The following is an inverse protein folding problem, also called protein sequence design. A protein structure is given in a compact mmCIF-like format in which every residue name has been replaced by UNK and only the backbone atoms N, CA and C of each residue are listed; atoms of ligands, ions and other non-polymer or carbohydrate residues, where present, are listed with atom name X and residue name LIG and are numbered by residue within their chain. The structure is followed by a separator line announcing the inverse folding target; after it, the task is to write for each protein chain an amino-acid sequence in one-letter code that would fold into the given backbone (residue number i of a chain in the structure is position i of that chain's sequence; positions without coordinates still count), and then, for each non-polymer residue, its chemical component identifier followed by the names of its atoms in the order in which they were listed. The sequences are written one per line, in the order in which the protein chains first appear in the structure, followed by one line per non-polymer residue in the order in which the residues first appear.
data_IF_800607909646
#
_entry.id   IF_800607909646
#
_cell.length_a   1.000
_cell.length_b   1.000
_cell.length_c   1.000
_cell.angle_alpha   90.00
_cell.angle_beta   90.00
_cell.angle_gamma   90.00
#
_symmetry.space_group_name_H-M   'P 1'
#
loop_
_entity.id
_entity.type
_entity.pdbx_description
1 polymer ?
#
# COMPACT_ATOMS: atom_id res chain seq x y z
N UNK A 1 -11.36 1.04 28.91
CA UNK A 1 -12.45 2.16 28.46
C UNK A 1 -13.34 2.26 27.48
N UNK A 2 -14.25 1.71 27.62
CA UNK A 2 -15.73 1.08 27.21
C UNK A 2 -15.92 2.65 26.52
N UNK A 3 -15.60 2.84 24.59
CA UNK A 3 -16.22 3.63 24.11
C UNK A 3 -17.59 3.11 23.53
N UNK A 4 -18.32 4.32 24.14
CA UNK A 4 -20.04 3.97 24.06
C UNK A 4 -20.17 5.47 22.76
N UNK A 5 -20.39 4.38 21.56
CA UNK A 5 -20.78 5.49 20.03
C UNK A 5 -21.59 5.98 20.68
N UNK A 6 -21.46 7.57 20.37
CA UNK A 6 -22.94 8.02 20.21
C UNK A 6 -23.72 7.74 18.90
N UNK A 7 -25.07 8.42 19.13
CA UNK A 7 -26.13 7.83 18.23
C UNK A 7 -25.71 8.37 16.62
N UNK A 8 -25.62 9.39 16.84
CA UNK A 8 -24.83 10.23 15.66
C UNK A 8 -23.94 9.62 14.62
N UNK A 9 -23.05 9.22 15.19
CA UNK A 9 -21.75 8.16 14.84
C UNK A 9 -22.19 7.10 14.58
N UNK A 10 -22.82 6.04 15.00
CA UNK A 10 -23.32 5.46 14.74
C UNK A 10 -24.23 5.45 13.08
N UNK A 11 -25.23 6.24 13.36
CA UNK A 11 -25.98 6.65 12.20
C UNK A 11 -24.76 6.88 10.72
N UNK A 12 -23.83 8.00 10.59
CA UNK A 12 -23.01 7.78 10.02
C UNK A 12 -22.20 6.87 9.63
N UNK A 13 -21.86 5.94 10.19
CA UNK A 13 -21.38 4.89 10.02
C UNK A 13 -22.11 3.79 9.47
N UNK A 14 -23.50 3.31 9.58
CA UNK A 14 -24.23 3.19 9.03
C UNK A 14 -24.72 3.58 7.62
N UNK A 15 -24.42 4.76 7.28
CA UNK A 15 -24.84 5.50 5.77
C UNK A 15 -23.14 5.29 5.25
N UNK A 16 -21.88 5.18 5.95
CA UNK A 16 -21.32 4.87 5.15
C UNK A 16 -21.35 3.27 4.69
N UNK A 17 -21.68 2.35 5.24
CA UNK A 17 -21.61 1.29 5.29
C UNK A 17 -22.68 1.14 3.75
N UNK A 18 -24.13 1.38 4.04
CA UNK A 18 -25.55 1.31 3.24
C UNK A 18 -24.46 2.09 1.43
N UNK A 19 -23.62 3.26 1.31
CA UNK A 19 -22.98 3.27 0.43
C UNK A 19 -21.77 2.61 -0.38
N UNK A 20 -21.30 1.95 0.63
CA UNK A 20 -19.83 0.78 0.30
C UNK A 20 -20.65 -0.15 -0.15
N UNK A 21 -21.79 -0.91 0.33
CA UNK A 21 -22.54 -2.05 -0.16
C UNK A 21 -22.67 -2.39 -1.59
N UNK A 22 -22.73 -1.13 -2.59
CA UNK A 22 -22.39 -1.27 -4.20
C UNK A 22 -21.27 -2.14 -4.33
N UNK A 23 -20.11 -1.96 -3.56
CA UNK A 23 -18.53 -2.74 -3.74
C UNK A 23 -18.32 -3.70 -3.39
N UNK A 24 -19.42 -4.44 -2.61
CA UNK A 24 -19.68 -6.04 -2.07
C UNK A 24 -20.04 -6.91 -3.52
N UNK A 25 -20.05 -5.98 -4.41
CA UNK A 25 -19.83 -6.79 -5.92
C UNK A 25 -18.85 -7.11 -6.64
N UNK A 26 -17.66 -6.52 -6.25
CA UNK A 26 -15.98 -6.88 -6.67
C UNK A 26 -15.38 -7.73 -5.72
N UNK A 27 -15.05 -8.83 -6.40
CA UNK A 27 -14.27 -9.88 -5.84
C UNK A 27 -13.21 -9.09 -6.52
N UNK A 28 -11.84 -9.92 -5.21
CA UNK A 28 -9.91 -9.50 -5.66
C UNK A 28 -9.77 -11.13 -5.99
N UNK A 29 -8.47 -11.68 -6.91
CA UNK A 29 -7.89 -12.74 -6.76
C UNK A 29 -6.92 -12.26 -6.69
N UNK A 30 -6.31 -12.60 -5.34
CA UNK A 30 -4.57 -11.77 -4.94
C UNK A 30 -4.06 -12.71 -6.07
N UNK A 31 -3.63 -13.68 -5.85
CA UNK A 31 -2.74 -14.75 -7.25
C UNK A 31 -4.04 -14.96 -8.19
N UNK A 32 -4.11 -14.46 -9.56
CA UNK A 32 -3.38 -13.26 -10.58
C UNK A 32 -3.54 -11.68 -10.24
N UNK A 33 -3.74 -11.47 -9.25
CA UNK A 33 -4.30 -10.22 -9.18
C UNK A 33 -5.83 -9.58 -10.13
N UNK A 34 -6.55 -10.54 -10.08
CA UNK A 34 -7.94 -9.87 -10.73
C UNK A 34 -9.30 -9.18 -9.95
N UNK A 35 -9.40 -8.49 -10.97
CA UNK A 35 -10.68 -7.60 -9.81
C UNK A 35 -11.66 -8.24 -10.86
N UNK A 36 -13.21 -8.79 -10.51
CA UNK A 36 -13.76 -9.18 -11.39
C UNK A 36 -15.41 -8.84 -10.50
N UNK A 37 -16.42 -9.15 -10.85
CA UNK A 37 -18.08 -8.69 -10.60
C UNK A 37 -19.05 -9.70 -11.67
N UNK A 38 -20.32 -9.89 -10.22
CA UNK A 38 -20.86 -10.50 -11.49
C UNK A 38 -21.82 -9.28 -12.29
N UNK A 39 -22.36 -9.22 -13.79
CA UNK A 39 -23.01 -8.61 -13.93
C UNK A 39 -24.32 -8.66 -13.38
N UNK A 40 -25.64 -7.71 -14.52
CA UNK A 40 -26.96 -7.91 -13.71
C UNK A 40 -27.87 -9.47 -14.15
N UNK A 41 -27.02 -10.02 -14.84
CA UNK A 41 -27.31 -11.75 -16.07
C UNK A 41 -26.56 -12.42 -14.98
N UNK A 42 -25.90 -12.37 -13.69
CA UNK A 42 -25.10 -13.16 -13.33
C UNK A 42 -23.86 -13.62 -13.87
N UNK A 43 -23.48 -12.54 -15.13
CA UNK A 43 -22.25 -13.61 -15.75
C UNK A 43 -20.94 -12.77 -14.98
N UNK A 44 -20.32 -13.67 -15.08
CA UNK A 44 -18.71 -12.90 -14.44
C UNK A 44 -18.22 -11.99 -15.47
N UNK A 45 -17.58 -10.59 -15.33
CA UNK A 45 -17.16 -9.44 -15.60
C UNK A 45 -15.59 -9.58 -14.81
N UNK A 46 -14.46 -9.31 -15.74
CA UNK A 46 -13.35 -9.09 -15.12
C UNK A 46 -13.37 -7.84 -15.45
N UNK A 47 -12.02 -6.50 -14.54
CA UNK A 47 -11.45 -5.40 -15.01
C UNK A 47 -10.49 -6.25 -16.00
N UNK A 48 -10.65 -4.95 -17.22
CA UNK A 48 -9.26 -5.47 -18.41
C UNK A 48 -7.75 -4.91 -18.31
N UNK A 49 -7.90 -4.25 -16.58
CA UNK A 49 -6.65 -3.63 -16.35
C UNK A 49 -6.55 -3.35 -14.89
N UNK A 50 -5.45 -3.06 -14.28
CA UNK A 50 -5.60 -2.31 -13.09
C UNK A 50 -5.68 -0.79 -13.34
N UNK A 51 -5.72 0.04 -12.55
CA UNK A 51 -5.34 1.46 -12.35
C UNK A 51 -3.68 1.24 -12.17
N UNK A 52 -2.83 1.03 -12.25
CA UNK A 52 -1.76 0.87 -12.18
C UNK A 52 -1.15 0.69 -13.62
N UNK A 53 -1.56 -0.44 -13.92
CA UNK A 53 -1.22 -0.64 -15.18
C UNK A 53 -1.45 -0.10 -16.21
N UNK A 54 -3.34 0.76 -15.83
CA UNK A 54 -3.65 1.63 -16.68
C UNK A 54 -2.67 3.34 -16.72
N UNK A 55 -2.13 3.63 -15.94
CA UNK A 55 -0.77 4.47 -15.76
C UNK A 55 -0.02 4.59 -16.45
N UNK A 56 0.68 3.15 -16.17
CA UNK A 56 2.46 2.45 -16.82
C UNK A 56 1.97 2.39 -18.40
N UNK A 57 0.63 1.99 -19.38
CA UNK A 57 0.48 2.45 -20.17
C UNK A 57 0.35 3.41 -20.91
N UNK A 58 0.33 4.42 -20.38
CA UNK A 58 0.06 6.01 -20.42
C UNK A 58 1.50 6.93 -20.45
N UNK A 59 2.11 6.26 -19.25
CA UNK A 59 3.42 6.44 -18.94
C UNK A 59 4.31 6.26 -19.59
N UNK A 60 5.47 7.18 -19.72
CA UNK A 60 6.79 6.27 -20.50
C UNK A 60 7.22 6.38 -19.66
N UNK A 61 7.94 5.15 -19.95
CA UNK A 61 9.38 4.22 -18.80
C UNK A 61 10.75 5.33 -18.73
N UNK A 62 11.10 5.13 -17.41
CA UNK A 62 12.17 6.25 -17.14
C UNK A 62 13.38 5.52 -17.70
N UNK A 63 13.76 6.15 -19.13
CA UNK A 63 14.97 5.66 -19.50
C UNK A 63 16.10 5.46 -18.33
N UNK A 64 16.38 5.44 -17.73
CA UNK A 64 17.87 5.51 -16.75
C UNK A 64 19.22 5.40 -17.16
N UNK A 65 19.51 4.63 -18.18
CA UNK A 65 20.65 4.21 -18.68
C UNK A 65 21.00 5.46 -19.69
N UNK A 66 19.92 6.30 -20.52
CA UNK A 66 19.49 7.45 -21.50
C UNK A 66 20.25 8.41 -20.39
N UNK A 67 19.46 9.09 -19.29
CA UNK A 67 19.52 9.67 -18.21
C UNK A 67 20.91 10.04 -17.64
N UNK A 68 21.55 8.74 -17.16
CA UNK A 68 22.04 8.89 -16.08
C UNK A 68 23.85 9.52 -16.97
N UNK A 69 23.73 9.55 -17.73
CA UNK A 69 24.93 10.45 -18.15
C UNK A 69 25.14 11.79 -18.10
N UNK A 70 23.77 12.32 -18.46
CA UNK A 70 23.57 13.71 -18.55
C UNK A 70 23.64 13.74 -16.64
N UNK A 71 23.14 13.30 -15.62
CA UNK A 71 22.80 13.52 -14.12
C UNK A 71 24.67 13.41 -13.79
N UNK A 72 25.29 12.12 -14.03
CA UNK A 72 26.92 11.90 -14.01
C UNK A 72 28.37 13.36 -14.08
N UNK A 73 27.53 13.79 -15.73
CA UNK A 73 28.66 15.07 -15.86
C UNK A 73 27.65 16.31 -14.84
N UNK A 74 26.58 15.99 -14.25
CA UNK A 74 26.14 17.41 -13.49
C UNK A 74 26.74 17.05 -12.17
N UNK A 75 26.61 15.98 -11.43
CA UNK A 75 27.13 15.83 -9.92
C UNK A 75 28.74 15.41 -10.17
N UNK A 76 29.38 15.52 -10.84
CA UNK A 76 30.82 15.06 -10.96
C UNK A 76 31.08 13.77 -10.68
N UNK A 77 30.35 12.60 -10.87
CA UNK A 77 30.44 10.80 -10.81
C UNK A 77 30.22 10.41 -11.67
N UNK A 78 30.99 9.08 -11.93
CA UNK A 78 30.71 7.97 -12.83
C UNK A 78 29.39 7.49 -12.96
N UNK A 79 29.02 7.66 -14.38
CA UNK A 79 27.62 7.05 -14.89
C UNK A 79 27.00 5.67 -13.95
N UNK A 80 27.98 4.78 -13.66
CA UNK A 80 27.72 3.73 -12.98
C UNK A 80 27.13 3.88 -11.38
N UNK A 81 28.27 5.20 -10.66
CA UNK A 81 27.56 5.36 -9.44
C UNK A 81 26.11 6.13 -9.32
N UNK A 82 25.53 6.56 -10.59
CA UNK A 82 24.26 7.20 -9.99
C UNK A 82 23.25 6.53 -10.76
N UNK A 83 23.47 5.13 -12.10
CA UNK A 83 22.78 4.11 -12.02
C UNK A 83 22.65 3.47 -10.19
N UNK A 84 23.50 2.81 -9.75
CA UNK A 84 23.42 2.54 -8.31
C UNK A 84 22.78 2.95 -7.60
N UNK A 85 22.86 4.71 -6.98
CA UNK A 85 22.30 5.15 -6.34
C UNK A 85 20.77 5.27 -7.14
N UNK A 86 20.47 5.67 -8.00
CA UNK A 86 18.89 5.09 -8.32
C UNK A 86 18.08 4.34 -7.82
N UNK A 87 18.82 2.63 -8.09
CA UNK A 87 18.53 1.95 -7.69
C UNK A 87 18.16 1.60 -6.43
N UNK A 88 19.29 2.18 -5.51
CA UNK A 88 18.93 2.10 -4.17
C UNK A 88 18.20 2.97 -3.57
N UNK A 89 17.96 4.10 -3.83
CA UNK A 89 16.84 4.97 -3.44
C UNK A 89 15.84 3.84 -4.09
N UNK A 90 15.31 3.44 -5.12
CA UNK A 90 13.85 2.62 -5.45
C UNK A 90 13.74 1.39 -4.44
N UNK A 91 15.32 0.31 -4.35
CA UNK A 91 14.49 -0.13 -3.20
C UNK A 91 14.72 -0.03 -2.04
N UNK A 92 15.10 1.44 -1.49
CA UNK A 92 14.50 1.90 -0.04
C UNK A 92 13.09 2.00 0.00
N UNK A 93 12.55 3.25 -1.44
CA UNK A 93 11.46 3.35 -1.56
C UNK A 93 10.32 2.25 -1.21
N UNK A 94 10.57 1.12 -1.79
CA UNK A 94 9.64 0.01 -1.93
C UNK A 94 9.84 -0.92 -0.34
N UNK A 95 10.76 -0.55 0.19
CA UNK A 95 11.05 -1.12 1.71
C UNK A 95 10.32 -0.48 2.41
N UNK A 96 10.34 1.23 2.72
CA UNK A 96 9.35 1.84 3.26
C UNK A 96 8.10 1.99 2.69
N UNK A 97 7.43 1.21 2.05
CA UNK A 97 6.04 1.32 1.23
C UNK A 97 5.46 0.08 2.22
N UNK A 98 6.25 -1.22 1.63
CA UNK A 98 5.81 -2.83 2.07
C UNK A 98 5.71 -2.22 3.76
N UNK A 99 7.10 -1.89 4.46
CA UNK A 99 6.55 -1.62 5.82
C UNK A 99 5.54 -1.30 6.36
N UNK A 100 5.30 -0.06 5.89
CA UNK A 100 4.25 0.81 6.21
C UNK A 100 3.17 0.12 6.00
N UNK A 101 2.76 -0.30 5.06
CA UNK A 101 1.38 -1.14 4.50
C UNK A 101 1.29 -2.16 5.41
N UNK A 102 2.26 -3.25 5.65
CA UNK A 102 2.60 -4.14 6.45
C UNK A 102 2.36 -4.03 8.07
N UNK A 103 2.84 -2.70 8.55
CA UNK A 103 2.69 -2.22 9.92
C UNK A 103 1.18 -1.38 9.94
N UNK A 104 0.24 -0.83 8.98
CA UNK A 104 -0.85 -0.81 9.03
C UNK A 104 -2.31 -1.96 8.74
N UNK A 105 -1.89 -2.71 8.37
CA UNK A 105 -2.69 -3.77 8.37
C UNK A 105 -2.72 -4.56 9.69
N UNK A 106 -1.28 -4.73 9.92
CA UNK A 106 -1.24 -5.74 11.68
C UNK A 106 -1.86 -4.74 12.76
N UNK A 107 -2.06 -3.60 12.42
CA UNK A 107 -2.05 -2.76 13.31
C UNK A 107 -3.74 -2.51 13.56
N UNK A 108 -4.35 -2.51 12.35
CA UNK A 108 -5.82 -2.50 11.91
C UNK A 108 -6.32 -3.74 12.26
N UNK A 109 -5.49 -5.07 11.60
CA UNK A 109 -6.38 -6.05 12.13
C UNK A 109 -6.48 -6.90 13.55
N UNK A 110 -6.30 -5.66 13.98
CA UNK A 110 -5.66 -6.34 15.77
C UNK A 110 -5.11 -7.61 15.59
N UNK A 111 -3.68 -7.18 14.85
CA UNK A 111 -2.39 -8.09 14.65
C UNK A 111 -2.92 -9.56 14.61
N UNK A 112 -3.61 -9.94 13.56
CA UNK A 112 -3.51 -10.98 12.38
C UNK A 112 -3.11 -11.53 11.40
N UNK A 113 -2.63 -10.11 10.83
CA UNK A 113 -1.57 -10.33 9.53
C UNK A 113 -0.03 -10.59 10.31
N UNK A 114 1.14 -10.57 10.04
CA UNK A 114 2.52 -11.08 10.68
C UNK A 114 2.47 -9.91 10.31
N UNK A 115 3.79 -9.99 11.26
CA UNK A 115 4.37 -9.08 11.68
C UNK A 115 5.21 -7.72 10.70
N UNK A 116 5.48 -6.67 10.68
CA UNK A 116 6.29 -6.20 9.53
C UNK A 116 7.39 -6.20 9.50
N UNK A 117 8.04 -6.52 10.03
CA UNK A 117 10.14 -6.62 10.58
C UNK A 117 9.88 -8.20 9.51
N UNK A 118 9.04 -9.48 10.02
CA UNK A 118 9.39 -10.38 9.19
C UNK A 118 9.07 -10.65 7.49
N UNK A 119 7.87 -9.45 7.29
CA UNK A 119 7.50 -9.42 6.44
C UNK A 119 8.87 -9.00 5.14
N UNK A 120 8.86 -7.68 5.65
CA UNK A 120 10.45 -6.97 4.74
C UNK A 120 11.55 -7.96 4.96
N UNK A 121 12.02 -8.54 6.24
CA UNK A 121 13.49 -9.74 6.45
C UNK A 121 12.99 -10.45 5.10
N UNK A 122 11.83 -11.45 4.62
CA UNK A 122 11.63 -11.90 4.05
C UNK A 122 11.61 -11.67 2.71
N UNK A 123 10.93 -10.27 2.40
CA UNK A 123 11.50 -9.73 0.74
C UNK A 123 12.90 -9.35 0.13
N UNK A 124 13.18 -8.18 1.40
CA UNK A 124 14.20 -7.61 1.10
C UNK A 124 15.86 -7.91 1.47
N UNK A 125 15.62 -8.76 2.75
CA UNK A 125 16.54 -9.16 3.45
C UNK A 125 17.46 -8.56 5.19
N UNK A 126 17.75 -8.91 5.53
CA UNK A 126 18.01 -8.35 7.18
C UNK A 126 18.69 -6.60 7.30
N UNK A 127 19.70 -6.34 6.49
CA UNK A 127 20.85 -5.72 6.49
C UNK A 127 20.17 -4.16 6.04
N UNK A 128 19.53 -4.45 5.14
CA UNK A 128 18.38 -3.07 4.72
C UNK A 128 17.61 -2.73 5.94
N UNK A 129 16.75 -3.95 6.09
CA UNK A 129 15.83 -3.34 7.54
C UNK A 129 16.74 -2.93 8.51
N UNK A 130 17.83 -3.42 8.94
CA UNK A 130 17.81 -3.17 10.07
C UNK A 130 18.52 -1.44 10.57
N UNK A 131 19.47 -0.80 9.24
CA UNK A 131 19.47 0.46 9.33
C UNK A 131 18.52 1.62 9.10
N UNK A 132 17.39 1.22 8.85
CA UNK A 132 16.20 1.68 8.42
C UNK A 132 14.98 1.71 9.38
N UNK A 133 15.29 0.74 10.23
CA UNK A 133 14.10 0.20 11.64
C UNK A 133 13.56 1.68 12.35
N UNK A 134 14.39 2.47 12.73
CA UNK A 134 14.08 2.88 14.07
C UNK A 134 13.27 4.47 12.83
N UNK A 135 13.63 4.63 11.73
CA UNK A 135 13.11 5.74 11.35
C UNK A 135 11.99 5.22 10.80
N UNK A 136 11.48 3.74 10.35
CA UNK A 136 10.45 3.21 9.51
C UNK A 136 9.04 2.70 10.93
N UNK A 137 9.51 2.44 11.53
CA UNK A 137 9.16 2.69 12.80
C UNK A 137 8.26 3.85 13.34
N UNK A 138 9.06 4.98 13.45
CA UNK A 138 8.45 6.29 13.77
C UNK A 138 7.39 6.80 12.87
N UNK A 139 7.73 7.01 11.32
CA UNK A 139 6.88 7.06 10.37
C UNK A 139 5.33 6.42 10.28
N UNK A 140 5.59 4.80 10.45
CA UNK A 140 4.38 3.97 10.26
C UNK A 140 3.69 4.49 11.40
N UNK A 141 4.49 4.34 13.33
CA UNK A 141 3.60 5.25 14.26
C UNK A 141 2.84 6.15 14.24
N UNK A 142 3.94 7.17 13.90
CA UNK A 142 3.06 8.42 13.77
C UNK A 142 1.85 8.61 12.56
N UNK A 143 1.89 7.98 11.78
CA UNK A 143 0.46 7.61 10.58
C UNK A 143 -0.40 6.79 11.29
N UNK A 144 -0.01 5.83 11.96
CA UNK A 144 -0.96 5.06 12.54
C UNK A 144 -1.60 5.79 13.21
N UNK A 145 -1.36 6.99 14.68
CA UNK A 145 -1.96 8.15 15.25
C UNK A 145 -2.43 8.86 14.57
N UNK A 146 -1.84 9.15 14.14
CA UNK A 146 -2.79 10.53 13.16
C UNK A 146 -4.11 9.81 12.21
N UNK A 147 -4.39 9.13 11.87
CA UNK A 147 -5.60 7.93 11.31
C UNK A 147 -5.86 7.53 11.98
N UNK A 148 -5.72 6.61 12.64
CA UNK A 148 -6.14 5.57 13.33
C UNK A 148 -7.78 5.75 13.65
N UNK A 149 -8.42 7.15 14.35
CA UNK A 149 -9.71 8.06 14.09
C UNK A 149 -10.18 7.57 13.59
N UNK A 150 -9.94 8.18 12.58
CA UNK A 150 -10.72 8.12 10.63
C UNK A 150 -10.83 6.17 10.26
N UNK A 151 -9.60 5.37 10.22
CA UNK A 151 -9.61 4.17 10.31
C UNK A 151 -9.94 2.97 10.81
N UNK A 152 -10.59 3.29 11.99
CA UNK A 152 -11.23 2.19 12.85
C UNK A 152 -12.87 2.45 12.43
N UNK A 153 -13.49 3.58 12.12
CA UNK A 153 -14.29 3.96 11.13
C UNK A 153 -14.72 2.96 10.08
N UNK A 154 -13.66 2.56 9.07
CA UNK A 154 -13.85 2.14 8.16
C UNK A 154 -13.49 0.69 7.95
N UNK A 155 -12.64 0.22 8.49
CA UNK A 155 -12.07 -1.27 9.15
C UNK A 155 -13.84 -2.25 9.93
N UNK A 156 -13.93 -1.16 10.75
CA UNK A 156 -15.38 -2.01 11.34
C UNK A 156 -16.81 -2.07 10.12
N UNK A 157 -16.71 -1.27 9.05
CA UNK A 157 -17.87 -1.30 7.92
C UNK A 157 -17.38 -1.42 6.97
N UNK A 158 -16.26 -2.24 6.60
CA UNK A 158 -15.75 -3.22 5.23
C UNK A 158 -14.78 -4.75 6.18
N UNK A 159 -15.92 -5.15 6.75
CA UNK A 159 -14.98 -6.67 6.87
C UNK A 159 -14.14 -6.92 5.03
N UNK A 160 -13.04 -7.11 5.10
CA UNK A 160 -12.42 -7.98 4.24
C UNK A 160 -12.02 -7.19 2.94
N UNK A 161 -11.39 -5.68 3.47
CA UNK A 161 -10.64 -5.51 2.09
C UNK A 161 -8.74 -5.89 2.58
N UNK A 162 -8.84 -6.66 1.50
CA UNK A 162 -7.93 -7.67 1.34
C UNK A 162 -7.77 -7.87 -0.09
#
# INVERSE_FOLDING_TARGET
MIFTKNKEEEALVQSFKDKLQVFNKFHFEEEPHIYWWLDENGNRRQAQTSMTALIHSHSQPFEAERIAPFTAKKLHMPVQDVLDMWKLENDLAKVKGTYIHAFNEYMWSNREYSYPKDKVIEQFGFDILESLWPRLTKIATDFYNRYNSVFIHIVEIGGDFC
#
